data_IF_896599873410
#
_entry.id   IF_896599873410
#
_cell.length_a   1.000
_cell.length_b   1.000
_cell.length_c   1.000
_cell.angle_alpha   90.00
_cell.angle_beta   90.00
_cell.angle_gamma   90.00
#
_symmetry.space_group_name_H-M   'P 1'
#
loop_
_entity.id
_entity.type
_entity.pdbx_description
1 polymer ?
#
# COMPACT_ATOMS: atom_id res chain seq x y z
N UNK A 1 9.60 -20.24 -3.17
CA UNK A 1 9.24 -18.97 -2.43
C UNK A 1 9.95 -18.17 -3.29
N UNK A 2 10.63 -18.03 -4.41
CA UNK A 2 11.54 -16.74 -5.32
C UNK A 2 10.48 -16.44 -6.02
N UNK A 3 9.24 -17.43 -6.26
CA UNK A 3 8.47 -17.48 -7.51
C UNK A 3 7.03 -16.17 -6.85
N UNK A 4 7.04 -16.53 -5.63
CA UNK A 4 5.62 -16.38 -5.27
C UNK A 4 5.95 -14.23 -4.94
N UNK A 5 7.05 -14.54 -5.05
CA UNK A 5 7.32 -12.82 -4.40
C UNK A 5 7.71 -12.41 -5.83
N UNK A 6 8.22 -12.75 -6.63
CA UNK A 6 8.01 -11.89 -8.16
C UNK A 6 6.52 -11.83 -8.97
N UNK A 7 5.71 -13.07 -8.45
CA UNK A 7 4.56 -12.68 -8.46
C UNK A 7 3.76 -11.30 -8.13
N UNK A 8 4.21 -11.19 -6.71
CA UNK A 8 3.49 -10.58 -5.61
C UNK A 8 3.81 -9.16 -6.59
N UNK A 9 5.15 -8.62 -6.82
CA UNK A 9 5.87 -7.84 -7.39
C UNK A 9 5.06 -6.97 -8.88
N UNK A 10 5.01 -8.17 -9.58
CA UNK A 10 3.86 -7.94 -10.86
C UNK A 10 2.52 -7.06 -10.62
N UNK A 11 1.72 -8.09 -9.46
CA UNK A 11 0.63 -7.33 -8.99
C UNK A 11 0.89 -5.94 -7.91
N UNK A 12 1.44 -5.72 -7.77
CA UNK A 12 2.06 -4.73 -7.09
C UNK A 12 2.08 -3.49 -8.10
N UNK A 13 3.32 -3.86 -9.22
CA UNK A 13 3.38 -2.87 -10.13
C UNK A 13 2.27 -2.31 -11.36
N UNK A 14 1.30 -3.60 -11.42
CA UNK A 14 0.06 -3.98 -12.10
C UNK A 14 -0.70 -2.75 -11.34
N UNK A 15 -1.07 -2.82 -9.73
CA UNK A 15 -2.16 -2.09 -9.44
C UNK A 15 -1.66 -0.38 -9.50
N UNK A 16 -0.40 -0.11 -9.36
CA UNK A 16 0.10 1.27 -9.48
C UNK A 16 -0.50 2.08 -10.53
N UNK A 17 -0.58 1.13 -11.62
CA UNK A 17 -0.73 1.55 -13.23
C UNK A 17 -2.19 1.74 -13.20
N UNK A 18 -3.06 0.95 -12.80
CA UNK A 18 -4.53 0.73 -12.76
C UNK A 18 -5.10 2.17 -11.47
N UNK A 19 -4.61 2.28 -10.88
CA UNK A 19 -4.33 3.20 -9.55
C UNK A 19 -4.49 4.71 -10.12
N UNK A 20 -3.94 5.12 -11.05
CA UNK A 20 -3.96 6.24 -11.76
C UNK A 20 -5.02 6.72 -12.14
N UNK A 21 -5.03 7.80 -11.45
CA UNK A 21 -6.66 8.62 -11.72
C UNK A 21 -5.96 9.91 -13.07
N UNK A 22 -6.42 10.34 -13.87
CA UNK A 22 -6.42 11.27 -15.04
C UNK A 22 -7.47 12.38 -14.25
N UNK A 23 -7.76 12.77 -13.56
CA UNK A 23 -8.81 13.88 -12.89
C UNK A 23 -8.22 14.87 -12.01
N UNK A 24 -7.80 15.89 -11.56
CA UNK A 24 -7.49 16.46 -10.98
C UNK A 24 -8.09 15.92 -9.45
N UNK A 25 -6.96 15.48 -8.12
CA UNK A 25 -7.17 15.35 -7.59
C UNK A 25 -6.53 16.41 -6.73
N UNK A 26 -8.41 16.63 -5.61
CA UNK A 26 -8.65 17.30 -4.49
C UNK A 26 -8.71 16.31 -3.12
N UNK A 27 -7.71 16.24 -2.73
CA UNK A 27 -7.52 15.54 -1.38
C UNK A 27 -7.75 16.81 -0.21
N UNK A 28 -9.24 17.00 0.02
CA UNK A 28 -9.50 17.96 1.60
C UNK A 28 -9.09 17.42 2.66
N UNK A 29 -7.86 18.00 3.29
CA UNK A 29 -7.66 17.23 4.74
C UNK A 29 -8.42 16.93 5.79
N UNK A 30 -9.51 17.88 6.36
CA UNK A 30 -10.24 17.66 7.09
C UNK A 30 -11.27 16.41 6.48
N UNK A 31 -11.70 16.11 5.57
CA UNK A 31 -12.74 14.74 4.89
C UNK A 31 -11.32 13.69 5.16
N UNK A 32 -10.38 13.49 4.60
CA UNK A 32 -9.19 12.64 4.76
C UNK A 32 -9.21 12.49 6.68
N UNK A 33 -8.96 13.04 7.15
CA UNK A 33 -9.02 13.48 8.77
C UNK A 33 -10.03 12.33 9.60
N UNK A 34 -11.00 12.68 9.11
CA UNK A 34 -12.53 12.24 9.42
C UNK A 34 -12.51 10.82 9.50
N UNK A 35 -12.37 10.71 8.27
CA UNK A 35 -12.27 9.26 7.58
C UNK A 35 -11.48 8.10 8.11
N UNK A 36 -9.63 8.89 8.54
CA UNK A 36 -8.88 8.13 9.45
C UNK A 36 -9.01 7.99 10.73
N UNK A 37 -9.71 9.07 11.36
CA UNK A 37 -9.86 8.58 12.96
C UNK A 37 -10.66 7.98 13.07
N UNK A 38 -12.08 7.55 11.97
CA UNK A 38 -13.04 6.21 12.24
C UNK A 38 -12.39 5.24 12.44
N UNK A 39 -11.33 4.70 10.76
CA UNK A 39 -10.85 3.51 10.46
C UNK A 39 -10.15 3.48 12.04
N UNK A 40 -9.10 3.90 12.37
CA UNK A 40 -7.78 3.97 13.41
C UNK A 40 -8.87 3.44 15.02
N UNK A 41 -10.43 4.11 15.15
CA UNK A 41 -10.71 4.29 16.22
C UNK A 41 -11.56 2.74 16.39
N UNK A 42 -12.29 2.73 14.85
CA UNK A 42 -13.50 1.41 15.17
C UNK A 42 -13.00 0.13 13.88
N UNK A 43 -12.08 0.09 13.37
CA UNK A 43 -11.97 -1.07 12.21
C UNK A 43 -10.59 -2.08 12.51
N UNK A 44 -10.12 -3.13 12.48
CA UNK A 44 -9.26 -3.78 12.70
C UNK A 44 -8.42 -3.73 11.15
N UNK A 45 -7.51 -4.15 11.49
CA UNK A 45 -5.87 -3.53 10.67
C UNK A 45 -7.04 -4.31 8.88
N UNK A 46 -7.29 -5.68 9.26
CA UNK A 46 -7.90 -6.36 8.18
C UNK A 46 -9.15 -6.22 7.34
N UNK A 47 -9.88 -5.55 8.06
CA UNK A 47 -10.84 -4.10 7.86
C UNK A 47 -10.62 -3.16 6.91
N UNK A 48 -9.44 -2.50 7.54
CA UNK A 48 -8.98 -1.64 6.56
C UNK A 48 -8.10 -1.85 5.28
N UNK A 49 -7.63 -3.07 5.63
CA UNK A 49 -7.33 -3.88 4.04
C UNK A 49 -8.16 -3.96 2.97
N UNK A 50 -9.39 -4.99 3.72
CA UNK A 50 -10.68 -4.99 2.94
C UNK A 50 -11.13 -3.59 2.68
N UNK A 51 -11.21 -2.83 3.34
CA UNK A 51 -11.72 -1.30 2.87
C UNK A 51 -11.01 -0.64 1.72
N UNK A 52 -9.41 -0.77 2.15
CA UNK A 52 -8.55 -0.29 0.78
C UNK A 52 -8.65 -1.26 -0.37
N UNK A 53 -8.87 -2.44 -0.57
CA UNK A 53 -9.20 -3.05 -1.85
C UNK A 53 -10.42 -3.54 -2.37
N UNK A 54 -11.59 -2.53 -1.48
CA UNK A 54 -12.79 -2.18 -1.92
C UNK A 54 -13.22 -0.93 -2.58
N UNK A 55 -12.43 0.18 -2.01
CA UNK A 55 -12.30 0.93 -2.63
C UNK A 55 -11.45 1.42 -4.33
N UNK A 56 -10.86 -0.14 -4.67
CA UNK A 56 -10.28 0.33 -5.66
C UNK A 56 -10.69 0.30 -7.10
N UNK A 57 -10.53 0.72 -7.77
CA UNK A 57 -11.42 0.50 -8.97
C UNK A 57 -11.07 -0.78 -9.78
N UNK A 58 -12.43 -1.59 -10.44
CA UNK A 58 -12.46 -2.61 -10.88
C UNK A 58 -11.10 -2.89 -11.92
N UNK A 59 -11.17 -1.98 -12.74
CA UNK A 59 -9.93 -2.17 -13.45
C UNK A 59 -8.39 -2.53 -12.76
N UNK A 60 -8.15 -2.41 -11.62
CA UNK A 60 -7.53 -2.83 -10.68
C UNK A 60 -7.14 -3.90 -10.35
N UNK A 61 -8.65 -4.55 -9.64
CA UNK A 61 -8.89 -6.24 -9.68
C UNK A 61 -8.89 -6.91 -10.74
N UNK A 62 -9.15 -6.37 -11.98
CA UNK A 62 -8.97 -7.24 -13.21
C UNK A 62 -7.49 -7.36 -13.77
N UNK A 63 -6.91 -6.48 -13.84
CA UNK A 63 -5.55 -6.50 -13.63
C UNK A 63 -4.81 -6.96 -12.94
N UNK A 64 -4.73 -7.24 -11.42
CA UNK A 64 -4.18 -8.19 -10.67
C UNK A 64 -4.82 -9.78 -11.16
N UNK A 65 -5.92 -10.00 -11.33
CA UNK A 65 -6.54 -11.06 -11.77
C UNK A 65 -5.71 -11.65 -13.38
N UNK A 66 -5.46 -11.02 -14.68
CA UNK A 66 -5.01 -11.29 -15.27
C UNK A 66 -3.51 -11.48 -14.92
N UNK A 67 -2.30 -10.74 -14.40
CA UNK A 67 -1.12 -10.93 -14.24
C UNK A 67 -1.30 -12.00 -13.22
N UNK A 68 -1.98 -12.46 -11.97
CA UNK A 68 -1.87 -13.15 -11.72
C UNK A 68 -2.41 -14.93 -12.64
N UNK A 69 -3.23 -14.79 -12.88
CA UNK A 69 -3.78 -15.84 -13.81
C UNK A 69 -2.33 -16.90 -14.80
N UNK A 70 -2.19 -15.25 -15.37
CA UNK A 70 -1.60 -16.17 -16.61
C UNK A 70 -0.09 -16.19 -16.02
N UNK A 71 0.25 -15.84 -14.94
CA UNK A 71 1.79 -15.74 -14.15
C UNK A 71 2.04 -17.35 -13.58
N UNK A 72 0.62 -17.53 -13.15
CA UNK A 72 0.24 -18.86 -12.86
C UNK A 72 0.40 -20.40 -13.59
N UNK A 73 -0.31 -19.93 -14.42
CA UNK A 73 -0.31 -20.96 -16.17
C UNK A 73 1.08 -20.94 -16.33
N UNK A 74 2.10 -20.37 -16.09
CA UNK A 74 3.77 -20.37 -16.69
C UNK A 74 3.97 -21.51 -15.78
N UNK A 75 3.62 -21.74 -14.75
CA UNK A 75 4.20 -23.37 -13.58
C UNK A 75 3.92 -23.93 -14.31
N UNK A 76 5.27 -25.37 -13.54
CA UNK A 76 4.60 -26.76 -13.61
C UNK A 76 3.36 -26.55 -12.88
N UNK A 77 2.31 -27.61 -13.09
CA UNK A 77 1.52 -28.26 -12.68
C UNK A 77 1.38 -28.78 -10.89
N UNK A 78 2.74 -29.22 -10.37
CA UNK A 78 2.49 -29.27 -9.00
C UNK A 78 3.21 -27.99 -8.22
N UNK A 79 3.62 -27.13 -8.53
CA UNK A 79 3.58 -25.47 -8.18
C UNK A 79 2.70 -24.74 -8.28
N UNK A 80 2.03 -25.01 -9.51
CA UNK A 80 0.54 -23.80 -9.33
C UNK A 80 -0.90 -24.72 -8.32
N UNK A 81 -0.76 -25.67 -8.25
CA UNK A 81 -1.71 -26.75 -7.47
C UNK A 81 -1.19 -26.03 -5.84
N UNK A 82 -0.04 -25.57 -5.40
CA UNK A 82 0.42 -25.09 -4.07
C UNK A 82 -0.15 -23.37 -3.85
N UNK A 83 -0.80 -22.66 -5.24
CA UNK A 83 -0.59 -21.30 -4.97
C UNK A 83 -2.21 -21.16 -4.57
N UNK A 84 -3.06 -19.95 -4.18
CA UNK A 84 -4.04 -19.82 -3.88
C UNK A 84 -4.71 -19.54 -5.45
N UNK A 85 -5.87 -19.46 -5.77
CA UNK A 85 -7.00 -19.60 -6.80
C UNK A 85 -6.48 -17.95 -6.98
N UNK A 86 -6.88 -17.84 -8.31
CA UNK A 86 -6.67 -16.47 -8.93
C UNK A 86 -8.41 -15.61 -8.82
N UNK A 87 -9.38 -15.89 -8.01
CA UNK A 87 -10.63 -15.80 -7.21
C UNK A 87 -10.35 -15.05 -5.94
N UNK A 88 -9.44 -16.20 -5.33
CA UNK A 88 -8.93 -15.35 -4.08
C UNK A 88 -8.22 -14.43 -3.80
N UNK A 89 -7.37 -14.06 -4.82
CA UNK A 89 -6.45 -12.85 -5.01
C UNK A 89 -7.00 -11.63 -5.66
N UNK A 90 -8.13 -11.60 -5.86
CA UNK A 90 -9.04 -10.25 -5.67
C UNK A 90 -10.23 -9.95 -4.92
N UNK A 91 -10.52 -10.87 -3.91
CA UNK A 91 -10.87 -10.69 -2.83
C UNK A 91 -10.24 -9.33 -2.27
N UNK A 92 -11.30 -8.27 -1.88
CA UNK A 92 -11.00 -6.55 -1.16
C UNK A 92 -9.73 -6.54 -0.57
N UNK A 93 -9.98 -8.10 0.63
CA UNK A 93 -8.66 -8.04 1.63
C UNK A 93 -6.95 -8.19 0.83
N UNK A 94 -6.93 -8.73 0.47
CA UNK A 94 -6.28 -9.65 -0.67
C UNK A 94 -5.52 -8.18 -1.23
N UNK A 95 -6.26 -7.59 -2.29
CA UNK A 95 -6.66 -6.36 -3.00
C UNK A 95 -5.50 -5.61 -1.95
N UNK A 96 -6.39 -5.06 -1.09
CA UNK A 96 -6.12 -4.27 -0.24
C UNK A 96 -4.46 -4.49 0.41
N UNK A 97 -3.81 -5.20 0.64
CA UNK A 97 -2.50 -5.55 0.87
C UNK A 97 -1.56 -5.53 -0.24
N UNK A 98 -2.10 -5.80 -1.81
CA UNK A 98 -1.35 -5.76 -2.69
C UNK A 98 -1.00 -3.76 -3.56
N UNK A 99 -2.11 -3.64 -2.83
CA UNK A 99 -2.53 -1.97 -3.26
C UNK A 99 -1.59 -1.55 -2.33
N UNK A 100 -1.99 -1.71 -0.50
CA UNK A 100 -0.70 -1.70 0.09
C UNK A 100 1.04 -1.09 0.15
N UNK A 101 1.39 -2.75 -0.40
CA UNK A 101 2.52 -3.04 -0.79
C UNK A 101 2.83 -2.26 -1.71
N UNK A 102 1.75 -2.27 -2.76
CA UNK A 102 2.72 -1.09 -4.09
C UNK A 102 3.27 0.27 -3.77
N UNK A 103 2.42 0.99 -3.24
CA UNK A 103 2.95 2.50 -3.08
C UNK A 103 3.98 2.46 -1.75
N UNK A 104 4.11 1.39 -0.56
CA UNK A 104 5.16 1.08 0.01
C UNK A 104 6.62 1.57 -0.10
N UNK A 105 7.05 1.30 -1.24
CA UNK A 105 8.66 1.80 -1.67
C UNK A 105 8.38 3.57 -1.50
N UNK A 106 7.54 4.04 -2.23
CA UNK A 106 7.25 5.82 -2.15
C UNK A 106 6.91 6.03 -0.53
N UNK A 107 6.23 5.79 -0.30
CA UNK A 107 5.70 6.24 0.97
C UNK A 107 6.87 5.83 2.07
N UNK A 108 7.52 4.42 1.81
CA UNK A 108 9.13 4.26 2.69
C UNK A 108 10.11 5.60 2.64
N UNK A 109 10.17 5.67 1.27
CA UNK A 109 11.33 6.67 1.27
C UNK A 109 10.87 8.04 1.32
N UNK A 110 9.89 8.18 1.95
CA UNK A 110 9.19 9.61 2.59
C UNK A 110 9.05 9.50 4.09
N UNK A 111 8.96 8.52 4.47
CA UNK A 111 8.63 8.43 5.83
C UNK A 111 10.13 7.87 6.74
N UNK A 112 10.48 6.78 6.24
CA UNK A 112 11.65 5.96 6.74
C UNK A 112 12.95 6.32 6.33
N UNK A 113 13.15 7.02 5.52
CA UNK A 113 14.76 7.56 4.67
C UNK A 113 15.43 8.28 5.86
N UNK A 114 16.42 8.20 6.53
CA UNK A 114 16.84 9.09 7.40
C UNK A 114 17.37 10.46 6.80
N UNK A 115 17.49 10.80 5.28
CA UNK A 115 17.77 11.85 4.21
C UNK A 115 16.45 12.52 4.49
N UNK A 116 15.26 11.87 4.98
CA UNK A 116 13.86 12.54 4.50
C UNK A 116 13.92 14.00 5.36
N UNK A 117 13.08 14.97 5.07
CA UNK A 117 12.49 15.84 6.36
C UNK A 117 11.56 15.61 7.33
N UNK A 118 10.47 14.06 6.60
CA UNK A 118 9.81 13.54 7.76
C UNK A 118 10.31 12.73 8.73
N UNK A 119 11.30 11.76 8.26
CA UNK A 119 12.14 11.41 8.96
C UNK A 119 12.61 12.06 10.52
N UNK A 120 13.34 13.11 9.80
CA UNK A 120 14.37 14.01 10.32
C UNK A 120 13.16 14.50 11.93
N UNK A 121 12.29 15.14 11.13
CA UNK A 121 11.44 15.76 11.77
C UNK A 121 10.51 14.65 13.32
N UNK A 122 10.60 13.68 13.25
CA UNK A 122 9.96 12.64 13.57
C UNK A 122 10.98 12.09 14.96
N UNK A 123 12.35 12.29 14.15
CA UNK A 123 13.56 11.16 15.14
C UNK A 123 13.48 12.46 16.10
N UNK A 124 13.77 13.40 15.71
CA UNK A 124 14.53 14.37 16.33
C UNK A 124 13.45 15.24 17.90
N UNK A 125 11.87 15.25 16.51
CA UNK A 125 10.91 15.85 17.72
C UNK A 125 10.00 15.05 18.81
N UNK A 126 10.52 13.60 18.06
CA UNK A 126 9.12 12.46 18.88
C UNK A 126 7.72 12.31 18.11
N UNK A 127 7.63 10.89 17.99
CA UNK A 127 6.35 11.03 16.84
C UNK A 127 5.19 11.75 17.64
N UNK A 128 4.92 11.98 18.61
CA UNK A 128 3.74 12.89 19.23
C UNK A 128 3.97 14.11 18.12
N UNK A 129 5.33 15.17 18.19
CA UNK A 129 4.91 16.06 16.94
C UNK A 129 4.74 15.34 16.02
N UNK A 130 4.89 14.76 15.33
CA UNK A 130 4.58 14.16 13.67
C UNK A 130 3.07 13.91 13.67
N UNK A 131 2.59 13.63 14.54
CA UNK A 131 0.97 13.09 14.25
C UNK A 131 0.12 14.75 15.01
N UNK A 132 0.71 15.47 15.56
CA UNK A 132 -0.13 16.74 16.25
C UNK A 132 0.19 17.62 14.34
N UNK A 133 1.23 17.79 13.95
CA UNK A 133 1.37 18.03 13.09
C UNK A 133 1.01 17.92 11.79
N UNK A 134 0.41 16.88 11.73
CA UNK A 134 -0.45 15.86 10.63
C UNK A 134 1.14 15.58 9.39
N UNK A 135 1.94 15.39 9.82
CA UNK A 135 3.17 15.36 9.00
C UNK A 135 3.11 13.82 7.93
N UNK A 136 2.35 12.86 8.62
CA UNK A 136 1.69 11.55 7.86
C UNK A 136 0.93 12.02 6.83
N UNK A 137 -0.66 12.93 7.03
CA UNK A 137 -1.21 13.40 6.70
C UNK A 137 -0.70 13.61 5.03
N UNK A 138 0.09 14.71 5.25
CA UNK A 138 0.89 15.46 3.72
C UNK A 138 1.80 14.36 3.39
N UNK A 139 2.73 14.08 3.90
CA UNK A 139 3.25 12.80 3.02
C UNK A 139 2.55 11.63 2.68
N UNK A 140 1.92 11.18 2.81
CA UNK A 140 1.40 10.12 2.03
C UNK A 140 0.23 10.48 1.04
N UNK A 141 -0.65 11.42 1.50
CA UNK A 141 -1.19 12.62 0.50
C UNK A 141 -0.29 13.20 -0.39
N UNK A 142 0.80 13.54 -0.22
CA UNK A 142 1.80 13.88 -1.42
C UNK A 142 2.33 13.44 -2.30
N UNK A 143 2.63 11.93 -1.50
CA UNK A 143 3.14 10.62 -2.39
C UNK A 143 2.19 10.04 -3.30
N UNK A 144 1.25 10.00 -2.75
CA UNK A 144 0.02 9.54 -3.74
C UNK A 144 -0.66 10.54 -4.83
N UNK A 145 -0.53 12.02 -4.47
CA UNK A 145 -0.81 12.69 -6.00
C UNK A 145 0.49 12.66 -6.79
N UNK A 146 1.64 12.72 -6.57
CA UNK A 146 2.89 12.42 -7.03
C UNK A 146 3.15 11.01 -8.39
N UNK A 147 2.08 9.81 -7.41
CA UNK A 147 1.82 8.72 -8.16
C UNK A 147 0.98 8.85 -9.37
N UNK A 148 -0.21 10.17 -8.78
CA UNK A 148 -1.09 10.01 -10.14
C UNK A 148 -2.22 9.60 -9.09
N UNK A 149 -2.57 9.47 -8.00
CA UNK A 149 -3.27 8.32 -7.18
C UNK A 149 -4.53 9.13 -6.62
N UNK A 150 -5.65 9.47 -6.99
CA UNK A 150 -6.66 10.36 -6.47
C UNK A 150 -7.81 10.08 -5.35
N UNK A 151 -7.92 8.76 -5.27
CA UNK A 151 -9.28 8.28 -3.98
C UNK A 151 -8.94 8.34 -2.93
N UNK A 152 -9.76 9.30 -1.82
CA UNK A 152 -9.98 9.99 -0.56
C UNK A 152 -9.50 8.60 0.25
N UNK A 153 -10.78 7.29 0.20
CA UNK A 153 -10.81 6.24 0.68
C UNK A 153 -9.30 5.61 0.54
N UNK A 154 -8.60 5.20 -0.34
CA UNK A 154 -7.12 5.21 -0.62
C UNK A 154 -6.16 6.19 0.69
N UNK A 155 -6.06 7.19 0.04
CA UNK A 155 -4.97 7.71 1.12
C UNK A 155 -5.17 7.46 2.41
N UNK A 156 -6.55 7.49 2.84
CA UNK A 156 -7.29 7.30 4.22
C UNK A 156 -7.04 6.17 4.81
N UNK A 157 -7.25 5.10 4.07
CA UNK A 157 -6.98 3.61 4.77
C UNK A 157 -5.45 3.44 4.58
N UNK A 158 -4.56 3.83 4.09
CA UNK A 158 -3.26 3.66 4.09
C UNK A 158 -2.54 5.00 5.63
N UNK A 159 -3.40 5.82 5.50
CA UNK A 159 -2.75 6.81 6.81
C UNK A 159 -3.21 5.99 8.23
N UNK A 160 -4.49 5.37 8.24
CA UNK A 160 -5.04 4.69 9.27
C UNK A 160 -4.21 3.44 9.92
N UNK A 161 -3.58 3.04 8.54
CA UNK A 161 -2.75 1.59 8.69
C UNK A 161 -1.56 2.15 9.02
N UNK A 162 -0.91 3.19 8.68
CA UNK A 162 0.44 3.70 8.94
C UNK A 162 0.30 4.25 11.12
N UNK A 163 -0.89 4.63 11.10
CA UNK A 163 -1.04 4.68 12.05
C UNK A 163 -1.32 3.68 13.44
N UNK A 164 -2.23 2.73 12.96
CA UNK A 164 -2.45 1.76 13.58
C UNK A 164 -0.49 1.08 14.01
N UNK A 165 -0.17 0.66 12.82
CA UNK A 165 1.15 0.28 12.85
C UNK A 165 2.07 0.81 14.03
N UNK A 166 1.99 2.23 13.89
CA UNK A 166 3.25 2.91 14.35
C UNK A 166 3.87 3.38 13.12
N UNK A 167 4.68 3.99 13.62
CA UNK A 167 5.73 4.54 12.13
C UNK A 167 6.85 3.86 12.26
N UNK A 168 7.11 3.52 13.25
CA UNK A 168 8.34 2.79 13.54
C UNK A 168 8.60 1.14 13.05
N UNK A 169 7.30 0.69 13.13
CA UNK A 169 6.85 -0.63 13.02
C UNK A 169 6.66 -0.77 11.73
N UNK A 170 6.37 0.50 10.99
CA UNK A 170 6.11 0.43 9.60
C UNK A 170 7.30 0.88 8.69
N UNK A 171 7.94 1.17 9.82
CA UNK A 171 9.68 1.18 8.89
C UNK A 171 10.25 0.03 8.89
N UNK A 172 10.26 -0.38 9.70
CA UNK A 172 11.17 -1.57 9.79
C UNK A 172 10.42 -3.11 9.52
N UNK A 173 8.88 -2.96 8.94
CA UNK A 173 7.95 -3.93 8.43
C UNK A 173 8.20 -3.95 7.45
N UNK A 174 8.26 -3.01 6.36
CA UNK A 174 8.12 -2.56 5.10
C UNK A 174 9.24 -1.80 4.21
N UNK A 175 10.41 -2.04 4.94
CA UNK A 175 11.22 -1.89 3.99
C UNK A 175 11.66 -2.59 2.92
N UNK A 176 11.33 -1.74 1.68
CA UNK A 176 11.75 -2.45 0.49
C UNK A 176 13.22 -2.96 0.27
N UNK A 177 12.65 -4.92 -0.38
CA UNK A 177 14.14 -5.32 -0.33
C UNK A 177 14.32 -5.00 -2.06
N UNK A 178 15.28 -4.81 -2.51
CA UNK A 178 16.03 -5.21 -3.97
C UNK A 178 15.99 -6.51 -4.74
N UNK A 179 15.54 -6.32 -5.77
CA UNK A 179 15.46 -7.52 -6.96
C UNK A 179 16.65 -8.50 -6.71
N UNK A 180 17.94 -7.68 -6.51
CA UNK A 180 18.77 -8.30 -6.53
C UNK A 180 18.96 -9.34 -4.85
N UNK A 181 18.41 -8.70 -4.00
CA UNK A 181 18.17 -9.62 -2.71
C UNK A 181 17.10 -10.42 -2.95
N UNK A 182 16.45 -10.76 -3.82
CA UNK A 182 15.25 -11.61 -3.64
C UNK A 182 15.78 -12.57 -4.92
N UNK A 183 16.71 -12.52 -5.50
CA UNK A 183 17.81 -13.42 -6.28
C UNK A 183 18.49 -14.63 -5.34
N UNK A 184 18.70 -13.71 -4.20
CA UNK A 184 20.05 -14.63 -3.37
C UNK A 184 19.00 -15.17 -2.21
N UNK A 185 18.18 -15.42 -1.98
CA UNK A 185 17.42 -15.98 -1.27
C UNK A 185 16.53 -17.03 -1.82
#
# INVERSE_FOLDING_TARGET
>A
MQFIYLLDRFSEEASLCTLKSYYYVNFNEVEIEEIVIKLVQESSNEEIFSELGGSTPSSTKDMIFIVYDYSTKLLPASESLALPSSGQKIEDREVGHTVFNSVKRVLYNSLCNPESEIYKAWFKNGLQYVLNKKYIYSAVTVCLIHLGIGMKMIAASIIALIMKFGIEVYCDRYKPISLMEIRDK
#
